data_IF_659929878591
#
_entry.id   IF_659929878591
#
_cell.length_a   1.000
_cell.length_b   1.000
_cell.length_c   1.000
_cell.angle_alpha   90.00
_cell.angle_beta   90.00
_cell.angle_gamma   90.00
#
_symmetry.space_group_name_H-M   'P 1'
#
loop_
_entity.id
_entity.type
_entity.pdbx_description
1 polymer ?
#
# COMPACT_ATOMS: atom_id res chain seq x y z
N UNK A 1 -22.40 37.72 13.18
CA UNK A 1 -21.38 36.99 12.15
C UNK A 1 -20.36 36.76 12.64
N UNK A 2 -19.64 35.71 12.55
CA UNK A 2 -18.40 35.55 13.20
C UNK A 2 -17.52 35.70 11.98
N UNK A 3 -16.32 36.48 12.04
CA UNK A 3 -15.36 36.78 10.47
C UNK A 3 -14.60 35.38 10.09
N UNK A 4 -14.72 35.41 9.32
CA UNK A 4 -13.58 34.15 8.58
C UNK A 4 -12.49 34.10 8.90
N UNK A 5 -11.82 33.08 9.13
CA UNK A 5 -10.47 32.67 9.77
C UNK A 5 -9.57 33.17 8.39
N UNK A 6 -8.41 33.65 9.03
CA UNK A 6 -6.86 34.11 7.86
C UNK A 6 -6.88 32.86 7.25
N UNK A 7 -5.89 33.63 6.29
CA UNK A 7 -5.68 32.22 5.03
C UNK A 7 -4.43 31.72 5.80
N UNK A 8 -4.10 30.44 5.60
CA UNK A 8 -2.97 29.80 6.12
C UNK A 8 -1.93 29.34 5.26
N UNK A 9 -0.63 29.81 5.72
CA UNK A 9 0.94 29.95 4.66
C UNK A 9 0.83 28.62 4.12
N UNK A 10 1.14 28.20 2.43
CA UNK A 10 1.23 27.35 2.07
C UNK A 10 2.78 26.40 2.36
N UNK A 11 2.16 25.06 2.44
CA UNK A 11 3.00 24.13 3.11
C UNK A 11 4.36 24.69 1.61
N UNK A 12 5.57 23.78 2.01
CA UNK A 12 6.62 23.63 0.93
C UNK A 12 6.25 22.72 0.51
N UNK A 13 6.95 22.57 -1.17
CA UNK A 13 6.48 21.38 -2.04
C UNK A 13 7.64 19.94 -1.75
N UNK A 14 7.04 18.67 -1.97
CA UNK A 14 7.66 17.48 -1.30
C UNK A 14 9.24 17.92 -2.52
N UNK A 15 9.92 16.71 -1.91
CA UNK A 15 11.24 16.54 -2.72
C UNK A 15 10.94 15.34 -4.05
N UNK A 16 10.97 16.30 -5.44
CA UNK A 16 11.29 14.54 -6.10
C UNK A 16 12.02 13.57 -5.90
N UNK A 17 10.75 12.35 -5.89
CA UNK A 17 11.02 10.89 -5.63
C UNK A 17 11.57 10.49 -7.15
N UNK A 18 12.32 9.47 -6.85
CA UNK A 18 13.41 9.05 -7.91
C UNK A 18 12.33 7.62 -8.19
N UNK A 19 12.52 6.97 -9.24
CA UNK A 19 11.20 6.01 -9.92
C UNK A 19 11.51 4.80 -8.95
N UNK A 20 12.46 4.35 -8.45
CA UNK A 20 12.97 3.42 -7.53
C UNK A 20 12.24 3.28 -6.42
N UNK A 21 11.80 4.60 -5.40
CA UNK A 21 11.02 4.85 -4.35
C UNK A 21 9.29 5.33 -4.68
N UNK A 22 8.90 5.43 -5.93
CA UNK A 22 8.19 5.56 -6.38
C UNK A 22 6.78 4.56 -6.14
N UNK A 23 6.59 4.27 -4.67
CA UNK A 23 5.58 2.70 -3.87
C UNK A 23 4.47 3.31 -4.12
N UNK A 24 3.62 2.97 -3.83
CA UNK A 24 1.93 2.93 -3.19
C UNK A 24 2.00 3.67 -1.59
N UNK A 25 1.37 4.07 -1.11
CA UNK A 25 1.77 4.85 0.21
C UNK A 25 1.27 3.47 1.13
N UNK A 26 1.52 3.49 2.09
CA UNK A 26 0.35 2.78 2.80
C UNK A 26 -1.04 2.92 3.11
N UNK A 27 -1.59 4.11 3.44
CA UNK A 27 -2.86 4.44 3.36
C UNK A 27 -3.38 4.47 1.76
N UNK A 28 -3.11 4.08 0.97
CA UNK A 28 -3.48 4.01 -0.67
C UNK A 28 -5.23 3.31 -0.48
N UNK A 29 -5.90 3.40 -0.43
CA UNK A 29 -7.53 2.68 -0.27
C UNK A 29 -7.44 1.44 -1.88
N UNK A 30 -7.00 1.74 -2.72
CA UNK A 30 -6.14 0.52 -3.65
C UNK A 30 -5.39 -0.49 -3.33
N UNK A 31 -4.42 -0.48 -2.25
CA UNK A 31 -3.56 -1.10 -1.40
C UNK A 31 -4.34 -1.67 -0.66
N UNK A 32 -4.34 -3.42 -0.92
CA UNK A 32 -4.65 -4.46 -0.53
C UNK A 32 -3.95 -4.34 0.74
N UNK A 33 -4.90 -4.31 1.42
CA UNK A 33 -3.77 -4.68 3.07
C UNK A 33 -4.21 -6.21 3.54
N UNK A 34 -4.97 -6.55 2.56
CA UNK A 34 -5.42 -8.27 2.35
C UNK A 34 -4.28 -8.71 1.52
N UNK A 35 -3.04 -7.96 1.46
CA UNK A 35 -1.86 -9.01 0.17
C UNK A 35 -1.79 -10.22 0.38
N UNK A 36 -2.66 -10.98 -0.47
CA UNK A 36 -2.56 -11.98 -0.16
C UNK A 36 -1.47 -13.03 -0.57
N UNK A 37 -0.90 -13.23 0.37
CA UNK A 37 0.78 -14.35 0.11
C UNK A 37 0.57 -14.49 -1.04
N UNK A 38 1.96 -14.44 -2.34
CA UNK A 38 1.31 -15.31 -3.30
C UNK A 38 0.79 -16.46 -3.13
N UNK A 39 1.44 -17.55 -2.42
CA UNK A 39 0.89 -18.56 -1.71
C UNK A 39 -0.95 -18.66 -1.61
N UNK A 40 -1.33 -18.13 -1.02
CA UNK A 40 -2.71 -17.82 -0.88
C UNK A 40 -3.41 -17.44 -1.89
N UNK A 41 -2.80 -16.83 -2.99
CA UNK A 41 -3.29 -16.34 -4.53
C UNK A 41 -3.48 -17.86 -5.14
N UNK A 42 -2.45 -18.46 -5.16
CA UNK A 42 -2.05 -19.67 -6.09
C UNK A 42 -3.36 -20.87 -5.62
N UNK A 43 -3.52 -20.57 -3.93
CA UNK A 43 -4.29 -21.77 -4.01
C UNK A 43 -5.70 -21.57 -4.01
N UNK A 44 -6.41 -19.87 -3.86
CA UNK A 44 -7.64 -19.78 -3.97
C UNK A 44 -7.54 -19.47 -5.58
N UNK A 45 -6.77 -18.95 -6.58
CA UNK A 45 -6.97 -18.29 -8.07
C UNK A 45 -7.05 -19.94 -8.70
N UNK A 46 -6.08 -20.90 -9.05
CA UNK A 46 -5.83 -21.89 -9.60
C UNK A 46 -6.57 -23.20 -9.07
N UNK A 47 -7.31 -23.04 -7.87
CA UNK A 47 -7.97 -24.32 -6.95
C UNK A 47 -6.76 -25.06 -6.72
N UNK A 48 -5.54 -25.00 -6.05
CA UNK A 48 -4.47 -25.53 -5.61
C UNK A 48 -4.56 -25.83 -4.17
N UNK A 49 -3.97 -26.79 -3.78
CA UNK A 49 -4.15 -27.78 -2.22
C UNK A 49 -2.76 -27.71 -2.02
N UNK A 50 -2.34 -27.46 -0.91
CA UNK A 50 -0.93 -27.05 -0.27
C UNK A 50 -1.25 -29.05 0.30
N UNK A 51 -0.31 -29.74 0.17
CA UNK A 51 0.47 -30.88 0.33
C UNK A 51 1.27 -30.84 1.94
N UNK A 52 1.94 -30.41 1.91
CA UNK A 52 2.99 -30.05 2.39
C UNK A 52 4.37 -29.16 1.92
N UNK A 53 4.64 -28.10 3.59
CA UNK A 53 5.38 -27.18 3.67
C UNK A 53 6.55 -27.37 4.13
N UNK A 54 7.61 -26.89 4.07
CA UNK A 54 8.98 -26.94 4.27
C UNK A 54 9.48 -25.44 4.47
N UNK A 55 10.30 -25.51 5.64
CA UNK A 55 11.05 -24.62 6.29
C UNK A 55 12.30 -24.18 6.12
N UNK A 56 12.53 -23.53 5.11
CA UNK A 56 14.23 -23.44 4.50
C UNK A 56 15.15 -22.39 5.45
N UNK A 57 15.33 -23.10 6.54
CA UNK A 57 16.04 -22.28 7.64
C UNK A 57 17.32 -22.20 7.08
#
# INVERSE_FOLDING_TARGET
PTPPPPPRPSAPEPPPISPEDDMPADDDPDLDESALSGHELIVRELGATVVEEFSNE
#
